data_IF_322248484957
#
_entry.id   IF_322248484957
#
_cell.length_a   1.000
_cell.length_b   1.000
_cell.length_c   1.000
_cell.angle_alpha   90.00
_cell.angle_beta   90.00
_cell.angle_gamma   90.00
#
_symmetry.space_group_name_H-M   'P 1'
#
loop_
_entity.id
_entity.type
_entity.pdbx_description
1 polymer ?
#
# COMPACT_ATOMS: atom_id res chain seq x y z
N UNK A 1 -3.64 -3.06 -5.23
CA UNK A 1 -3.37 -3.58 -6.59
C UNK A 1 -2.18 -3.33 -6.56
N UNK A 2 -1.56 -2.15 -6.70
CA UNK A 2 -0.01 -2.04 -7.30
C UNK A 2 0.89 -2.70 -6.60
N UNK A 3 0.74 -2.93 -5.21
CA UNK A 3 1.75 -3.52 -4.76
C UNK A 3 1.77 -5.39 -5.01
N UNK A 4 1.19 -5.42 -5.66
CA UNK A 4 0.71 -6.91 -6.08
C UNK A 4 0.99 -7.51 -7.19
N UNK A 5 0.71 -6.15 -8.71
CA UNK A 5 1.16 -6.63 -9.86
C UNK A 5 1.81 -7.14 -10.19
N UNK A 6 2.85 -6.10 -9.27
CA UNK A 6 4.81 -6.89 -10.08
C UNK A 6 4.93 -8.48 -9.34
N UNK A 7 4.56 -8.37 -8.02
CA UNK A 7 4.48 -9.73 -7.22
C UNK A 7 4.46 -11.28 -8.65
N UNK A 8 3.28 -10.82 -8.66
CA UNK A 8 2.55 -11.71 -9.74
C UNK A 8 2.90 -11.98 -11.26
N UNK A 9 3.30 -10.59 -11.48
CA UNK A 9 4.02 -10.52 -13.18
C UNK A 9 5.35 -11.35 -12.67
N UNK A 10 6.17 -11.32 -12.03
CA UNK A 10 7.28 -11.94 -11.76
C UNK A 10 7.42 -13.61 -11.69
N UNK A 11 6.10 -13.75 -10.91
CA UNK A 11 5.47 -15.23 -10.67
C UNK A 11 5.28 -16.06 -11.72
N UNK A 12 4.81 -15.13 -13.21
CA UNK A 12 5.08 -15.86 -14.55
C UNK A 12 3.66 -15.04 -15.29
N UNK A 13 2.73 -14.14 -14.23
CA UNK A 13 1.50 -14.09 -14.98
C UNK A 13 1.28 -12.38 -15.86
N UNK A 14 2.14 -12.74 -16.43
CA UNK A 14 2.49 -11.41 -17.27
C UNK A 14 1.59 -10.43 -17.80
N UNK A 15 0.50 -10.47 -17.80
CA UNK A 15 -0.58 -9.59 -18.02
C UNK A 15 -1.33 -9.11 -16.74
N UNK A 16 -0.80 -9.59 -15.47
CA UNK A 16 -1.32 -8.60 -14.33
C UNK A 16 -1.23 -7.39 -14.24
N UNK A 17 -2.17 -6.82 -13.88
CA UNK A 17 -1.90 -5.04 -13.72
C UNK A 17 -3.24 -4.84 -12.69
N UNK A 18 -2.97 -3.65 -11.59
CA UNK A 18 -3.92 -3.19 -11.14
C UNK A 18 -4.21 -1.94 -12.01
N UNK A 19 -5.54 -2.28 -11.56
CA UNK A 19 -6.55 -0.88 -12.26
C UNK A 19 -7.45 -0.29 -11.23
N UNK A 20 -7.86 0.93 -10.99
CA UNK A 20 -9.05 1.44 -9.91
C UNK A 20 -9.93 1.21 -10.59
N UNK A 21 -10.93 0.92 -9.51
CA UNK A 21 -12.12 0.77 -10.14
C UNK A 21 -13.03 1.92 -10.77
N UNK A 22 -12.80 3.08 -10.40
CA UNK A 22 -13.04 4.46 -10.95
C UNK A 22 -12.20 4.54 -12.16
N UNK A 23 -11.33 3.88 -12.80
CA UNK A 23 -10.95 4.06 -14.14
C UNK A 23 -11.89 3.13 -15.05
N UNK A 24 -11.91 2.02 -14.15
CA UNK A 24 -12.63 1.00 -15.24
C UNK A 24 -14.20 1.62 -15.39
N UNK A 25 -14.79 2.41 -14.42
CA UNK A 25 -16.20 3.15 -14.59
C UNK A 25 -15.98 3.52 -15.70
N UNK A 26 -15.38 4.64 -16.04
CA UNK A 26 -14.92 5.68 -17.05
C UNK A 26 -14.17 5.28 -18.13
N UNK A 27 -13.19 4.36 -18.49
CA UNK A 27 -12.40 4.35 -19.62
C UNK A 27 -12.16 2.73 -19.45
N UNK A 28 -13.56 1.65 -19.88
CA UNK A 28 -13.38 -0.03 -19.17
C UNK A 28 -12.90 -0.21 -20.73
N UNK A 29 -12.99 -0.15 -21.67
CA UNK A 29 -12.12 -0.47 -22.89
C UNK A 29 -10.53 -0.30 -22.73
N UNK A 30 -9.97 0.70 -22.11
CA UNK A 30 -8.64 0.98 -21.34
C UNK A 30 -8.35 0.06 -20.70
N UNK A 31 -9.10 -0.25 -19.85
CA UNK A 31 -8.92 -0.95 -18.22
C UNK A 31 -9.18 -2.51 -18.40
N UNK A 32 -10.13 -3.16 -19.43
CA UNK A 32 -10.64 -4.12 -19.62
C UNK A 32 -10.24 -4.88 -20.95
N UNK A 33 -9.85 -5.92 -21.07
CA UNK A 33 -9.22 -6.84 -22.36
C UNK A 33 -11.43 -7.31 -23.01
N UNK A 34 -11.14 -7.08 -23.99
CA UNK A 34 -12.48 -7.63 -25.08
C UNK A 34 -12.60 -9.12 -25.33
N UNK A 35 -11.22 -9.20 -26.35
CA UNK A 35 -11.13 -10.85 -26.65
C UNK A 35 -10.52 -11.94 -25.80
N UNK A 36 -10.53 -11.36 -24.31
CA UNK A 36 -9.38 -12.99 -23.50
C UNK A 36 -10.60 -12.99 -22.14
N UNK A 37 -10.33 -14.38 -21.56
CA UNK A 37 -10.84 -14.81 -20.57
C UNK A 37 -9.87 -13.90 -19.73
N UNK A 38 -10.41 -13.17 -18.08
CA UNK A 38 -10.08 -12.31 -16.83
C UNK A 38 -10.79 -12.96 -15.77
N UNK A 39 -9.66 -13.11 -14.87
CA UNK A 39 -9.96 -13.15 -13.57
C UNK A 39 -9.84 -11.80 -12.85
N UNK A 40 -10.82 -11.24 -12.50
CA UNK A 40 -10.67 -10.01 -11.79
C UNK A 40 -11.14 -10.24 -10.19
N UNK A 41 -9.44 -9.41 -9.65
CA UNK A 41 -9.67 -9.59 -8.29
C UNK A 41 -9.73 -8.39 -7.38
N UNK A 42 -11.42 -7.94 -6.34
CA UNK A 42 -11.92 -6.78 -6.29
C UNK A 42 -11.28 -6.77 -4.70
N UNK A 43 -10.74 -6.03 -4.63
CA UNK A 43 -10.44 -5.74 -2.63
C UNK A 43 -11.79 -4.37 -2.40
N UNK A 44 -12.01 -5.01 -1.49
CA UNK A 44 -13.18 -3.98 -0.55
C UNK A 44 -13.19 -4.62 1.26
N UNK A 45 -13.34 -3.35 1.58
CA UNK A 45 -13.31 -3.48 2.76
C UNK A 45 -14.72 -3.21 3.32
N UNK A 46 -15.94 -2.30 2.64
CA UNK A 46 -16.96 -2.13 3.20
C UNK A 46 -18.12 -3.10 1.83
N UNK A 47 -17.09 -3.30 1.18
CA UNK A 47 -17.93 -4.04 0.22
C UNK A 47 -19.21 -3.00 -0.60
N UNK A 48 -19.49 -1.70 -0.20
CA UNK A 48 -20.81 -1.04 -1.10
C UNK A 48 -20.14 0.38 -1.66
N UNK A 49 -19.12 0.39 -1.90
CA UNK A 49 -19.12 1.19 -3.01
C UNK A 49 -19.27 1.14 -4.20
N UNK A 50 -20.43 1.90 -4.74
CA UNK A 50 -20.85 1.83 -6.14
C UNK A 50 -19.83 1.77 -6.96
N UNK A 51 -19.28 2.36 -6.90
CA UNK A 51 -18.27 2.23 -7.98
C UNK A 51 -17.63 0.60 -7.80
N UNK A 52 -16.73 -0.29 -6.92
CA UNK A 52 -16.31 -1.50 -6.91
C UNK A 52 -17.51 -2.33 -7.40
N UNK A 53 -18.78 -2.61 -7.26
CA UNK A 53 -20.14 -3.46 -7.63
C UNK A 53 -20.11 -2.67 -9.35
N UNK A 54 -20.30 -1.73 -9.73
CA UNK A 54 -20.13 -1.64 -10.78
C UNK A 54 -18.71 -1.77 -12.18
N UNK A 55 -17.76 -1.81 -10.93
CA UNK A 55 -16.69 -2.24 -12.20
C UNK A 55 -16.72 -3.78 -11.79
N UNK A 56 -17.29 -4.64 -11.08
CA UNK A 56 -17.74 -6.04 -11.56
C UNK A 56 -18.75 -6.51 -12.68
N UNK A 57 -19.90 -5.44 -12.54
CA UNK A 57 -20.70 -5.86 -13.71
C UNK A 57 -20.32 -5.23 -15.17
N UNK A 58 -19.71 -4.05 -15.08
CA UNK A 58 -19.15 -3.49 -16.28
C UNK A 58 -18.32 -4.65 -16.85
N UNK A 59 -17.26 -5.79 -16.06
CA UNK A 59 -16.36 -6.58 -16.34
C UNK A 59 -16.71 -7.74 -17.54
N UNK A 60 -18.37 -7.95 -16.69
CA UNK A 60 -19.07 -8.63 -17.05
C UNK A 60 -19.61 -8.36 -18.90
N UNK A 61 -20.00 -7.47 -18.91
CA UNK A 61 -20.42 -6.91 -20.47
C UNK A 61 -19.14 -6.59 -20.98
N UNK A 62 -17.90 -6.13 -20.69
CA UNK A 62 -16.89 -5.93 -21.48
C UNK A 62 -16.03 -6.93 -22.16
N UNK A 63 -15.42 -8.33 -21.21
CA UNK A 63 -15.16 -9.22 -21.29
C UNK A 63 -15.81 -10.26 -21.77
N UNK A 64 -14.66 -11.24 -22.77
CA UNK A 64 -15.54 -12.47 -23.46
C UNK A 64 -16.10 -13.60 -21.78
N UNK A 65 -15.33 -13.59 -21.26
CA UNK A 65 -15.33 -14.60 -19.84
C UNK A 65 -14.62 -13.82 -18.76
N UNK A 66 -15.13 -13.60 -17.72
CA UNK A 66 -14.97 -13.03 -16.35
C UNK A 66 -15.26 -14.18 -15.27
N UNK A 67 -13.90 -14.47 -14.27
CA UNK A 67 -13.79 -15.23 -13.22
C UNK A 67 -13.79 -13.82 -11.67
N UNK A 68 -14.59 -13.79 -11.22
CA UNK A 68 -14.53 -12.62 -10.26
C UNK A 68 -13.96 -13.30 -8.99
N UNK A 69 -12.20 -12.63 -8.09
CA UNK A 69 -12.24 -13.21 -6.96
C UNK A 69 -12.54 -11.78 -5.98
N UNK A 70 -13.49 -11.93 -5.16
CA UNK A 70 -13.75 -10.33 -4.16
C UNK A 70 -13.06 -11.03 -2.67
N UNK A 71 -12.81 -9.80 -2.57
CA UNK A 71 -11.72 -9.70 -1.20
C UNK A 71 -12.72 -9.13 -0.21
N UNK A 72 -13.40 -9.53 0.61
CA UNK A 72 -13.69 -8.29 1.71
C UNK A 72 -13.65 -8.33 3.14
N UNK A 73 -13.98 -7.46 3.67
CA UNK A 73 -14.48 -7.65 5.31
C UNK A 73 -15.79 -7.58 5.48
N UNK A 74 -16.53 -7.83 4.81
CA UNK A 74 -18.02 -6.93 4.93
C UNK A 74 -18.78 -8.26 4.72
N UNK A 75 -18.89 -9.42 5.12
CA UNK A 75 -20.16 -10.49 4.32
C UNK A 75 -21.57 -10.15 4.21
N UNK A 76 -21.96 -8.80 4.80
CA UNK A 76 -23.02 -8.36 4.22
C UNK A 76 -23.20 -7.13 2.85
N UNK A 77 -21.95 -6.86 2.74
CA UNK A 77 -22.03 -5.76 1.83
C UNK A 77 -22.63 -5.99 0.13
N UNK A 78 -22.28 -5.35 -0.64
CA UNK A 78 -23.25 -5.61 -1.48
C UNK A 78 -22.04 -6.17 -2.97
N UNK A 79 -20.94 -6.27 -2.63
CA UNK A 79 -20.55 -7.11 -3.48
C UNK A 79 -19.69 -8.48 -2.93
N UNK A 80 -20.31 -8.90 -1.58
CA UNK A 80 -20.11 -10.19 -0.77
C UNK A 80 -21.58 -10.75 -0.92
N UNK A 81 -22.61 -10.60 -1.76
CA UNK A 81 -23.66 -11.03 -2.42
C UNK A 81 -23.62 -11.37 -3.82
N UNK A 82 -22.61 -10.60 -4.28
CA UNK A 82 -22.34 -11.51 -5.85
C UNK A 82 -21.97 -12.87 -5.96
N UNK A 83 -21.84 -13.33 -4.65
CA UNK A 83 -21.06 -14.39 -4.53
C UNK A 83 -21.90 -16.02 -4.74
N UNK A 84 -23.46 -15.50 -5.20
CA UNK A 84 -24.33 -16.31 -5.60
C UNK A 84 -24.23 -16.67 -6.87
N UNK A 85 -23.43 -15.84 -7.63
CA UNK A 85 -23.25 -16.29 -9.52
C UNK A 85 -22.11 -17.30 -9.10
N UNK A 86 -22.25 -18.72 -10.07
CA UNK A 86 -21.31 -19.48 -10.28
C UNK A 86 -19.59 -18.87 -10.75
N UNK A 87 -19.75 -17.99 -11.33
CA UNK A 87 -17.94 -17.52 -11.69
C UNK A 87 -17.81 -16.13 -10.82
N UNK A 88 -17.93 -16.28 -9.39
CA UNK A 88 -17.61 -15.48 -8.27
C UNK A 88 -16.98 -16.29 -6.87
N UNK A 89 -15.83 -16.20 -6.78
CA UNK A 89 -15.20 -16.43 -5.41
C UNK A 89 -15.31 -15.60 -4.69
N UNK A 90 -16.10 -15.93 -3.85
CA UNK A 90 -15.72 -14.95 -2.38
C UNK A 90 -14.82 -15.13 -1.04
N UNK A 91 -13.87 -14.53 -0.67
CA UNK A 91 -13.09 -14.85 0.16
C UNK A 91 -13.65 -13.78 1.31
N UNK A 92 -14.05 -13.90 2.31
CA UNK A 92 -14.54 -13.23 3.45
C UNK A 92 -13.37 -13.14 4.34
N UNK A 93 -12.54 -12.14 4.93
CA UNK A 93 -11.76 -12.06 5.99
C UNK A 93 -12.00 -12.24 7.25
N UNK A 94 -11.28 -12.49 7.81
CA UNK A 94 -11.27 -12.12 9.64
C UNK A 94 -12.23 -10.76 10.02
N UNK A 95 -13.55 -11.13 10.76
CA UNK A 95 -13.86 -9.79 11.26
C UNK A 95 -13.04 -8.76 12.28
N UNK A 96 -11.77 -9.06 13.09
CA UNK A 96 -10.87 -8.51 13.17
C UNK A 96 -10.04 -7.94 12.39
N UNK A 97 -10.17 -7.96 10.73
CA UNK A 97 -9.21 -7.15 9.97
C UNK A 97 -10.18 -5.87 9.52
N UNK A 98 -11.12 -6.09 9.88
CA UNK A 98 -12.30 -4.79 9.55
C UNK A 98 -12.20 -3.52 10.42
N UNK A 99 -11.13 -2.68 10.03
CA UNK A 99 -10.71 -1.15 10.60
C UNK A 99 -11.98 -0.78 10.70
N UNK A 100 -12.12 -0.26 12.13
CA UNK A 100 -13.22 0.61 12.72
C UNK A 100 -12.73 1.84 12.02
N UNK A 101 -11.84 2.75 11.83
CA UNK A 101 -11.48 4.19 11.90
C UNK A 101 -11.48 3.89 10.53
N UNK A 102 -11.48 5.54 9.69
CA UNK A 102 -11.26 5.97 8.31
C UNK A 102 -10.24 5.27 7.85
N UNK A 103 -8.85 5.07 8.10
CA UNK A 103 -7.88 4.59 7.80
C UNK A 103 -7.84 2.80 7.61
N UNK A 104 -7.83 2.59 6.08
CA UNK A 104 -7.85 1.10 6.16
C UNK A 104 -6.16 1.00 6.51
N UNK A 105 -6.05 -0.30 7.35
CA UNK A 105 -4.60 -0.89 7.88
C UNK A 105 -4.48 -2.05 7.69
N UNK A 106 -5.17 -2.98 9.11
CA UNK A 106 -5.35 -4.15 9.28
C UNK A 106 -5.80 -5.05 7.66
N UNK A 107 -7.25 -4.17 6.78
CA UNK A 107 -8.02 -4.92 6.19
C UNK A 107 -6.51 -4.71 5.06
N UNK A 108 -6.07 -3.61 4.71
CA UNK A 108 -5.05 -3.54 3.59
C UNK A 108 -4.04 -4.67 3.37
N UNK A 109 -3.38 -4.84 4.92
CA UNK A 109 -2.39 -5.96 4.89
C UNK A 109 -2.85 -7.04 4.40
N UNK A 110 -4.06 -7.74 5.22
CA UNK A 110 -4.49 -8.74 5.38
C UNK A 110 -5.20 -8.96 4.10
N UNK A 111 -5.84 -8.07 3.30
CA UNK A 111 -5.77 -8.00 1.64
C UNK A 111 -4.55 -8.90 0.81
N UNK A 112 -3.21 -7.72 1.07
CA UNK A 112 -2.63 -8.10 0.40
C UNK A 112 -2.21 -9.26 0.82
N UNK A 113 -1.86 -9.89 2.01
CA UNK A 113 -1.36 -11.18 2.78
C UNK A 113 -2.16 -12.45 1.88
N UNK A 114 -3.43 -12.20 1.89
CA UNK A 114 -4.43 -13.33 1.06
C UNK A 114 -4.88 -13.47 -0.34
N UNK A 115 -4.15 -12.67 -0.86
CA UNK A 115 -3.94 -12.22 -2.66
C UNK A 115 -3.01 -13.33 -2.70
N UNK A 116 -1.67 -12.87 -2.21
CA UNK A 116 -0.34 -13.91 -2.51
C UNK A 116 -0.52 -15.42 -1.87
N UNK A 117 -1.31 -15.68 -1.15
CA UNK A 117 -1.87 -17.19 0.00
C UNK A 117 -2.38 -17.47 -1.88
N UNK A 118 -3.43 -16.97 -1.97
CA UNK A 118 -4.47 -17.64 -3.35
C UNK A 118 -3.51 -17.74 -4.50
N UNK A 119 -2.72 -17.15 -4.91
CA UNK A 119 -1.56 -17.68 -5.57
C UNK A 119 -0.61 -18.65 -5.38
N UNK A 120 -0.65 -18.82 -3.95
CA UNK A 120 0.39 -20.15 -3.59
C UNK A 120 -0.47 -21.40 -2.98
N UNK A 121 -2.06 -21.45 -3.27
CA UNK A 121 -2.87 -21.92 -2.52
C UNK A 121 -2.47 -23.56 -2.88
N UNK A 122 -1.84 -24.09 -3.56
CA UNK A 122 -1.37 -25.54 -4.05
C UNK A 122 -0.07 -25.68 -2.66
N UNK A 123 0.77 -24.37 -2.32
CA UNK A 123 1.74 -24.98 -1.27
C UNK A 123 1.27 -23.91 0.07
N UNK A 124 0.32 -24.06 0.44
CA UNK A 124 0.22 -23.33 1.48
C UNK A 124 0.86 -24.05 2.88
N UNK A 125 1.17 -24.69 3.40
CA UNK A 125 1.87 -25.34 4.46
C UNK A 125 3.13 -24.84 3.99
N UNK A 126 4.04 -24.36 3.09
CA UNK A 126 4.84 -24.22 2.89
C UNK A 126 5.32 -22.44 2.90
N UNK A 127 4.05 -21.85 3.22
CA UNK A 127 3.59 -20.66 3.33
C UNK A 127 4.13 -20.07 4.61
N UNK A 128 3.91 -20.93 5.92
CA UNK A 128 3.82 -20.43 7.11
C UNK A 128 5.09 -20.36 7.80
N UNK A 129 6.31 -20.50 7.42
CA UNK A 129 7.83 -19.84 7.62
C UNK A 129 7.78 -18.82 7.15
N UNK A 130 7.70 -18.04 5.40
CA UNK A 130 7.11 -16.83 5.29
C UNK A 130 6.38 -16.04 6.35
N UNK A 131 5.36 -16.45 6.31
CA UNK A 131 4.24 -15.47 6.98
C UNK A 131 4.92 -15.28 8.42
N UNK A 132 5.09 -16.22 9.48
CA UNK A 132 5.81 -16.40 10.19
C UNK A 132 6.93 -15.07 10.52
N UNK A 133 7.88 -14.93 9.27
CA UNK A 133 9.46 -14.01 9.23
C UNK A 133 8.62 -12.39 9.02
N UNK A 134 7.36 -12.95 8.08
CA UNK A 134 7.16 -11.15 8.31
C UNK A 134 6.30 -10.85 9.58
N UNK A 135 5.49 -11.72 9.91
CA UNK A 135 5.00 -10.90 11.14
C UNK A 135 5.78 -10.54 12.50
N UNK A 136 7.15 -11.66 12.43
CA UNK A 136 8.23 -11.08 13.23
C UNK A 136 8.47 -9.60 12.74
N UNK A 137 8.91 -9.84 11.74
CA UNK A 137 9.51 -7.97 10.93
C UNK A 137 8.47 -7.12 11.56
N UNK A 138 6.91 -7.15 11.47
CA UNK A 138 5.95 -6.40 11.71
C UNK A 138 6.06 -5.91 12.83
N UNK A 139 6.15 -6.92 13.97
CA UNK A 139 6.52 -6.57 14.99
C UNK A 139 7.58 -5.89 15.73
N UNK A 140 8.87 -6.14 14.90
CA UNK A 140 10.14 -5.63 15.01
C UNK A 140 9.65 -3.71 14.64
N UNK A 141 8.99 -3.48 13.79
CA UNK A 141 8.22 -2.22 13.02
C UNK A 141 7.69 -1.42 14.99
N UNK A 142 6.96 -2.34 15.02
CA UNK A 142 5.83 -2.03 15.73
C UNK A 142 6.71 -1.14 17.09
N UNK A 143 7.57 -2.14 17.84
CA UNK A 143 8.66 -2.40 18.80
C UNK A 143 9.54 -1.55 18.95
N UNK A 144 10.10 -1.00 18.18
CA UNK A 144 11.36 -0.55 17.71
C UNK A 144 11.35 0.81 16.95
N UNK A 145 10.64 0.78 15.85
CA UNK A 145 10.08 1.94 14.83
C UNK A 145 9.26 3.18 16.10
N UNK A 146 8.11 2.58 17.16
CA UNK A 146 7.48 3.49 17.45
C UNK A 146 8.35 4.66 17.98
N UNK A 147 9.06 4.52 18.72
CA UNK A 147 9.87 5.98 19.53
C UNK A 147 10.12 6.93 18.50
N UNK A 148 10.90 6.31 17.54
CA UNK A 148 11.66 6.99 16.50
C UNK A 148 10.50 7.75 15.67
N UNK A 149 9.84 7.25 15.45
CA UNK A 149 8.42 7.72 14.05
C UNK A 149 8.06 8.61 14.98
N UNK A 150 7.82 8.53 16.26
CA UNK A 150 7.03 9.62 17.22
C UNK A 150 7.50 10.33 17.57
N UNK A 151 9.04 10.36 17.28
CA UNK A 151 9.70 11.97 17.73
C UNK A 151 9.60 12.34 16.27
N UNK A 152 9.70 11.43 15.10
CA UNK A 152 9.79 12.60 14.10
C UNK A 152 8.36 13.25 13.32
N UNK A 153 6.96 12.54 13.97
CA UNK A 153 5.80 12.87 13.79
C UNK A 153 5.65 14.40 14.57
N UNK A 154 6.82 14.27 16.13
CA UNK A 154 6.48 15.29 16.83
C UNK A 154 6.97 17.04 16.28
N UNK A 155 8.00 16.53 14.69
CA UNK A 155 8.68 17.58 14.46
C UNK A 155 7.49 18.63 13.48
N UNK A 156 7.90 19.57 13.56
CA UNK A 156 6.81 20.29 12.26
C UNK A 156 7.24 19.92 10.92
N UNK A 157 6.48 19.72 10.12
CA UNK A 157 6.52 19.17 8.52
C UNK A 157 4.79 19.75 8.12
N UNK A 158 5.11 19.81 6.83
CA UNK A 158 3.96 20.07 5.88
C UNK A 158 4.18 19.27 4.54
N UNK A 159 4.65 18.26 4.64
CA UNK A 159 5.18 17.86 3.24
C UNK A 159 5.94 16.08 3.55
N UNK A 160 5.44 15.17 3.13
CA UNK A 160 6.45 13.97 3.29
C UNK A 160 6.17 13.40 1.40
N UNK A 161 7.29 12.46 0.98
CA UNK A 161 7.34 11.99 0.36
C UNK A 161 7.47 10.73 0.46
N UNK A 162 7.30 9.35 -0.18
CA UNK A 162 7.47 8.15 0.07
C UNK A 162 7.92 7.60 -1.55
N UNK A 163 9.34 6.72 -0.93
CA UNK A 163 9.98 6.45 -2.25
C UNK A 163 9.95 5.03 -1.97
N UNK A 164 10.11 4.14 -3.28
CA UNK A 164 10.03 2.58 -3.20
C UNK A 164 10.67 1.82 -4.71
N UNK A 165 10.91 0.93 -5.10
CA UNK A 165 10.99 0.24 -5.89
C UNK A 165 10.18 -0.84 -6.33
N UNK A 166 9.59 -1.30 -7.71
CA UNK A 166 9.02 -2.43 -7.92
C UNK A 166 7.75 -2.72 -6.97
N UNK A 167 7.22 -3.61 -5.84
CA UNK A 167 6.32 -3.92 -5.41
C UNK A 167 6.51 -2.66 -3.95
N UNK A 168 7.82 -2.00 -3.85
CA UNK A 168 7.30 -1.26 -2.94
C UNK A 168 6.94 0.28 -3.25
N UNK A 169 7.19 0.37 -4.54
CA UNK A 169 6.42 1.59 -4.79
C UNK A 169 4.62 1.34 -4.60
N UNK A 170 4.18 0.49 -4.69
CA UNK A 170 2.86 0.55 -4.36
C UNK A 170 2.20 0.64 -2.88
N UNK A 171 3.65 -0.19 -2.49
CA UNK A 171 3.57 -0.24 -0.75
C UNK A 171 3.83 1.56 -0.71
N UNK A 172 4.71 2.23 -0.86
CA UNK A 172 4.41 3.79 -0.63
C UNK A 172 3.67 4.61 -1.44
N UNK A 173 2.69 4.25 -2.42
CA UNK A 173 1.70 4.61 -2.65
C UNK A 173 0.51 4.64 -1.25
N UNK A 174 0.47 3.38 -0.52
CA UNK A 174 -0.18 3.14 0.26
C UNK A 174 -0.19 4.16 1.33
N UNK A 175 1.56 4.04 1.92
CA UNK A 175 2.36 4.69 3.02
C UNK A 175 1.65 5.89 2.62
N UNK A 176 1.75 6.93 1.70
CA UNK A 176 1.34 8.13 1.10
C UNK A 176 0.20 8.75 1.47
N UNK A 177 -0.57 7.97 1.26
CA UNK A 177 -2.42 7.83 1.31
C UNK A 177 -2.79 7.58 2.81
N UNK A 178 -2.11 7.21 3.91
CA UNK A 178 -2.02 6.87 4.97
C UNK A 178 -1.86 8.25 5.74
N UNK A 179 -0.71 8.47 5.38
CA UNK A 179 -0.12 10.11 6.10
C UNK A 179 -1.19 11.22 5.48
N UNK A 180 -1.39 11.20 4.52
CA UNK A 180 -2.26 12.01 3.87
C UNK A 180 -3.92 12.39 4.41
N UNK A 181 -4.15 11.08 4.81
CA UNK A 181 -5.83 10.36 5.38
C UNK A 181 -5.90 11.34 6.48
N UNK A 182 -4.67 10.24 7.46
CA UNK A 182 -4.59 10.57 9.19
C UNK A 182 -4.31 11.71 9.63
N UNK A 183 -4.12 12.75 8.90
CA UNK A 183 -3.93 13.98 9.18
C UNK A 183 -4.46 15.58 8.60
N UNK A 184 -6.27 15.05 7.66
CA UNK A 184 -6.90 15.74 7.15
C UNK A 184 -6.33 16.40 5.99
N UNK A 185 -5.15 15.77 5.08
CA UNK A 185 -4.47 16.77 3.82
C UNK A 185 -3.51 17.78 4.61
N UNK A 186 -3.61 18.52 5.91
CA UNK A 186 -2.33 19.03 6.70
C UNK A 186 -1.06 18.50 6.24
N UNK A 187 -0.72 17.51 6.23
CA UNK A 187 0.52 16.82 5.42
C UNK A 187 0.43 16.68 3.98
N UNK A 188 0.90 17.27 3.19
CA UNK A 188 1.00 16.98 1.90
C UNK A 188 2.05 15.63 1.51
N UNK A 189 1.49 14.81 1.00
CA UNK A 189 2.12 13.73 0.50
C UNK A 189 1.95 13.47 -0.89
N UNK A 190 3.41 12.80 -1.11
CA UNK A 190 3.60 12.49 -2.45
C UNK A 190 4.43 10.33 -2.44
N UNK A 191 4.10 10.00 -3.36
CA UNK A 191 5.03 8.67 -3.55
C UNK A 191 5.81 8.64 -4.77
N UNK A 192 6.85 7.90 -5.20
CA UNK A 192 7.16 7.65 -6.49
C UNK A 192 8.29 6.69 -6.62
N UNK A 193 8.67 6.33 -7.36
CA UNK A 193 9.82 5.51 -7.38
C UNK A 193 11.17 6.16 -7.18
N UNK A 194 12.33 5.57 -6.90
CA UNK A 194 13.52 6.11 -6.77
C UNK A 194 14.14 6.63 -7.61
N UNK A 195 13.97 6.45 -8.71
CA UNK A 195 14.55 6.63 -10.12
C UNK A 195 13.94 7.31 -10.90
N UNK A 196 12.28 7.35 -10.85
CA UNK A 196 11.33 8.18 -11.45
C UNK A 196 11.34 9.66 -10.32
N UNK A 197 11.88 9.39 -9.19
CA UNK A 197 12.02 10.70 -8.65
C UNK A 197 12.92 11.56 -8.75
N UNK A 198 14.25 11.23 -9.52
CA UNK A 198 15.37 11.62 -9.58
C UNK A 198 15.10 12.88 -10.53
N UNK A 199 14.09 12.46 -11.53
CA UNK A 199 13.78 14.03 -12.73
C UNK A 199 12.94 15.02 -11.78
N UNK A 200 12.05 15.47 -12.87
CA UNK A 200 10.86 17.09 -12.30
C UNK A 200 10.39 16.53 -10.57
N UNK A 201 10.17 15.17 -10.86
CA UNK A 201 9.13 14.90 -9.13
C UNK A 201 10.44 15.31 -7.62
N UNK A 202 11.28 15.53 -8.10
CA UNK A 202 12.40 16.06 -7.12
C UNK A 202 12.14 17.37 -6.28
N UNK A 203 11.53 18.11 -7.48
CA UNK A 203 11.48 19.45 -6.74
C UNK A 203 10.28 19.98 -5.73
N UNK A 204 9.85 18.71 -5.26
CA UNK A 204 9.33 19.30 -4.20
C UNK A 204 9.59 19.40 -2.15
N UNK A 205 11.06 18.53 -2.85
CA UNK A 205 11.80 18.40 -1.30
C UNK A 205 12.29 19.91 -1.01
N UNK A 206 12.02 20.20 -0.06
CA UNK A 206 12.77 21.85 0.73
C UNK A 206 12.84 21.21 2.29
N UNK A 207 12.94 22.12 3.12
CA UNK A 207 13.21 22.12 4.59
C UNK A 207 12.18 21.99 5.46
N UNK A 208 10.78 21.52 4.90
CA UNK A 208 9.56 21.28 5.61
C UNK A 208 9.14 20.15 5.15
N UNK A 209 10.08 19.49 4.51
CA UNK A 209 9.90 18.12 3.44
C UNK A 209 10.26 16.70 4.83
N UNK A 210 9.37 15.67 5.18
CA UNK A 210 10.14 14.23 5.49
C UNK A 210 10.31 13.26 4.10
N UNK A 211 11.26 12.67 4.68
CA UNK A 211 11.51 11.56 3.45
C UNK A 211 11.57 10.10 3.81
N UNK A 212 10.55 9.28 2.96
CA UNK A 212 10.50 7.50 3.87
C UNK A 212 11.13 6.97 2.61
N UNK A 213 12.00 6.13 2.88
CA UNK A 213 13.27 5.36 1.76
C UNK A 213 12.28 3.86 2.31
N UNK A 214 11.63 3.40 1.06
CA UNK A 214 11.48 1.66 1.35
C UNK A 214 12.71 1.23 0.28
N UNK A 215 13.74 0.89 1.27
CA UNK A 215 14.49 0.20 0.26
C UNK A 215 14.41 -1.61 0.17
N UNK A 216 14.68 -1.42 -0.98
CA UNK A 216 15.18 -2.92 -1.65
C UNK A 216 16.10 -3.70 -1.09
N UNK A 217 16.15 -5.44 -0.71
CA UNK A 217 17.09 -5.92 -0.75
C UNK A 217 17.77 -6.47 -1.49
N UNK A 218 17.68 -6.31 -3.27
CA UNK A 218 17.89 -6.44 -4.25
C UNK A 218 19.13 -5.71 -4.32
N UNK A 219 20.31 -6.24 -3.92
CA UNK A 219 21.47 -5.31 -4.28
C UNK A 219 21.59 -4.37 -5.40
N UNK A 220 21.41 -5.17 -6.52
CA UNK A 220 21.19 -4.45 -7.47
C UNK A 220 20.48 -2.98 -8.09
N UNK A 221 19.06 -3.23 -7.48
CA UNK A 221 18.32 -2.40 -6.81
C UNK A 221 18.28 -1.33 -6.02
N UNK A 222 19.44 -1.34 -4.71
CA UNK A 222 19.43 -0.99 -3.98
C UNK A 222 20.67 -0.15 -3.89
N UNK A 223 21.56 -0.59 -5.46
CA UNK A 223 22.73 0.88 -5.39
C UNK A 223 21.96 2.11 -6.33
N UNK A 224 21.16 1.52 -7.44
CA UNK A 224 20.02 2.98 -7.39
C UNK A 224 19.37 3.72 -6.73
N UNK A 225 18.84 2.92 -5.45
CA UNK A 225 18.53 3.79 -3.98
C UNK A 225 19.32 4.43 -4.01
N UNK A 226 20.40 3.97 -3.25
CA UNK A 226 21.32 4.43 -2.35
C UNK A 226 22.18 5.62 -3.20
N UNK A 227 21.77 5.70 -4.43
CA UNK A 227 22.92 6.79 -5.07
C UNK A 227 21.59 8.47 -5.19
N UNK A 228 20.63 7.64 -5.30
CA UNK A 228 19.80 8.97 -4.77
C UNK A 228 19.86 10.05 -3.85
N UNK A 229 19.36 8.64 -2.60
CA UNK A 229 20.03 8.99 -0.84
C UNK A 229 20.92 9.92 -0.55
N UNK A 230 22.07 9.37 -1.06
CA UNK A 230 23.88 10.56 -1.19
C UNK A 230 23.25 11.55 -2.04
N UNK A 231 22.46 11.70 -3.16
CA UNK A 231 22.66 12.94 -3.83
C UNK A 231 21.73 13.53 -2.95
N UNK A 232 20.33 13.13 -2.56
CA UNK A 232 19.21 14.06 -1.40
C UNK A 232 20.27 14.51 -0.26
N UNK A 233 20.54 13.78 0.47
CA UNK A 233 21.91 14.05 1.95
C UNK A 233 22.91 15.15 1.39
N UNK A 234 23.59 15.25 0.10
CA UNK A 234 24.50 16.34 0.06
C UNK A 234 24.14 17.74 -0.49
N UNK A 235 22.57 17.54 -1.21
CA UNK A 235 22.04 18.68 -2.12
C UNK A 235 20.95 19.74 -0.78
N UNK A 236 20.16 18.67 -0.57
CA UNK A 236 19.02 18.68 -0.14
C UNK A 236 18.88 19.28 1.81
N UNK A 237 18.61 20.35 2.44
CA UNK A 237 17.76 20.20 3.91
C UNK A 237 16.66 19.81 4.26
N UNK A 238 16.17 18.80 4.99
CA UNK A 238 15.04 18.16 4.77
C UNK A 238 14.46 18.17 6.40
N UNK A 239 13.09 18.27 7.01
CA UNK A 239 12.92 17.97 8.23
C UNK A 239 13.64 16.48 8.75
N UNK A 240 13.60 15.28 8.21
CA UNK A 240 13.99 14.00 8.76
C UNK A 240 13.66 13.12 7.59
N UNK A 241 14.94 12.27 7.25
CA UNK A 241 15.07 11.04 6.54
C UNK A 241 15.01 9.51 7.26
N UNK A 242 13.91 8.64 6.69
CA UNK A 242 13.77 7.39 7.40
C UNK A 242 14.08 6.46 6.18
N UNK A 243 14.64 5.30 6.48
CA UNK A 243 14.66 3.99 5.48
C UNK A 243 13.99 3.23 5.95
N UNK A 244 13.72 2.10 5.77
CA UNK A 244 13.20 0.74 5.97
C UNK A 244 13.88 -0.14 4.68
N UNK A 245 14.50 -1.17 5.89
CA UNK A 245 15.06 -2.14 5.25
C UNK A 245 15.43 -3.41 6.15
N UNK A 246 14.91 -4.72 5.65
CA UNK A 246 15.06 -5.66 6.75
C UNK A 246 16.61 -5.92 7.15
N UNK A 247 17.75 -5.74 5.96
CA UNK A 247 18.75 -5.93 6.17
C UNK A 247 19.63 -4.93 7.01
N UNK A 248 18.69 -3.72 7.57
CA UNK A 248 19.35 -2.11 8.09
C UNK A 248 20.13 -1.60 6.82
N UNK A 249 20.25 -0.64 7.09
CA UNK A 249 21.49 0.51 5.96
C UNK A 249 22.78 1.09 6.38
N UNK A 250 23.31 1.28 6.04
CA UNK A 250 24.55 2.33 6.69
C UNK A 250 24.40 2.71 4.96
N UNK A 251 24.83 4.03 4.79
CA UNK A 251 25.36 4.36 3.79
C UNK A 251 26.35 5.37 4.13
N UNK A 252 27.81 5.58 3.98
CA UNK A 252 28.75 6.37 4.26
C UNK A 252 28.75 7.80 3.69
N UNK A 253 28.26 8.93 4.36
CA UNK A 253 28.33 9.91 4.68
C UNK A 253 26.65 10.54 4.69
N UNK A 254 25.74 9.75 4.54
CA UNK A 254 24.16 9.71 4.87
C UNK A 254 23.89 9.55 6.22
N UNK A 255 23.25 10.65 6.93
CA UNK A 255 22.63 10.56 7.78
C UNK A 255 20.93 10.06 8.14
N UNK A 256 20.77 9.26 8.50
CA UNK A 256 19.24 9.08 8.39
C UNK A 256 18.78 9.28 9.89
N UNK A 257 17.72 9.60 10.04
CA UNK A 257 17.00 10.36 11.45
C UNK A 257 16.68 8.15 11.98
N UNK A 258 16.05 7.68 11.31
CA UNK A 258 15.52 6.25 11.44
C UNK A 258 15.46 5.26 10.42
N UNK A 259 16.66 4.54 10.92
CA UNK A 259 16.64 3.51 9.67
C UNK A 259 15.95 2.24 10.87
N UNK A 260 14.76 1.47 10.12
CA UNK A 260 13.58 0.45 10.64
C UNK A 260 14.60 -0.47 10.13
N UNK A 261 14.92 -1.72 10.94
CA UNK A 261 15.52 -3.26 10.45
C UNK A 261 14.98 -4.23 10.98
N UNK A 262 14.90 -5.42 10.57
CA UNK A 262 14.30 -6.95 11.14
C UNK A 262 15.51 -7.88 12.15
N UNK A 263 14.72 -7.84 12.79
CA UNK A 263 15.85 -8.81 13.84
C UNK A 263 16.33 -10.07 12.81
N UNK A 264 15.70 -10.58 12.17
CA UNK A 264 15.76 -11.85 11.14
C UNK A 264 15.65 -11.65 10.06
N UNK A 265 16.54 -10.76 9.19
CA UNK A 265 16.63 -9.93 8.19
C UNK A 265 16.81 -11.21 6.62
N UNK A 266 17.58 -12.61 7.22
CA UNK A 266 17.46 -13.38 6.10
C UNK A 266 16.41 -14.07 5.92
N UNK A 267 15.64 -14.43 6.48
CA UNK A 267 14.32 -15.00 6.55
C UNK A 267 13.24 -14.14 5.84
N UNK A 268 13.49 -12.98 5.51
CA UNK A 268 12.90 -11.76 4.08
C UNK A 268 13.80 -12.19 2.96
N UNK A 269 14.51 -12.31 2.82
CA UNK A 269 14.99 -12.85 1.62
C UNK A 269 14.35 -13.69 0.17
N UNK A 270 14.09 -12.72 -0.61
CA UNK A 270 13.04 -13.74 -1.74
C UNK A 270 11.80 -13.90 -0.75
N UNK A 271 11.53 -13.59 -0.02
CA UNK A 271 10.03 -13.96 0.70
C UNK A 271 9.03 -12.65 -0.19
N UNK A 272 8.53 -13.28 -0.89
CA UNK A 272 7.23 -12.26 -1.50
C UNK A 272 6.23 -11.58 -0.80
N UNK A 273 5.99 -12.25 0.15
CA UNK A 273 5.31 -10.98 1.37
C UNK A 273 6.05 -10.14 2.13
N UNK A 274 7.51 -10.10 1.98
CA UNK A 274 8.44 -9.54 2.85
C UNK A 274 8.00 -7.73 2.37
N UNK A 275 7.31 -7.72 1.54
CA UNK A 275 6.69 -5.73 0.92
C UNK A 275 6.02 -5.38 2.43
N UNK A 276 5.13 -6.82 2.62
CA UNK A 276 3.73 -5.97 3.27
C UNK A 276 3.96 -5.39 4.76
N UNK A 277 4.70 -5.61 5.44
CA UNK A 277 5.34 -5.13 6.63
C UNK A 277 5.95 -3.92 6.59
N UNK A 278 6.34 -3.35 5.61
CA UNK A 278 6.82 -1.60 5.40
C UNK A 278 5.36 -0.45 5.59
N UNK A 279 4.12 -0.94 5.00
CA UNK A 279 3.61 -0.15 5.16
C UNK A 279 2.96 0.32 6.42
N UNK A 280 3.35 -0.57 7.66
CA UNK A 280 3.54 -0.17 9.02
C UNK A 280 4.12 1.03 9.69
N UNK A 281 4.99 1.32 8.46
CA UNK A 281 6.08 3.29 8.52
C UNK A 281 5.07 4.40 8.51
N UNK A 282 4.13 4.13 7.07
CA UNK A 282 3.37 5.13 6.30
C UNK A 282 2.37 4.77 7.46
N UNK A 283 1.44 3.91 8.21
CA UNK A 283 0.43 3.91 9.59
C UNK A 283 1.06 4.66 10.64
N UNK A 284 1.87 3.99 11.09
CA UNK A 284 2.62 4.67 12.20
C UNK A 284 2.93 6.39 12.47
N UNK A 285 3.61 6.56 11.15
CA UNK A 285 3.78 7.57 10.71
C UNK A 285 2.66 8.68 11.21
N UNK A 286 1.45 8.11 10.15
CA UNK A 286 0.43 8.82 10.11
C UNK A 286 -0.23 9.17 11.51
N UNK A 287 -0.59 7.74 12.22
CA UNK A 287 -0.95 8.44 13.90
C UNK A 287 -0.59 8.94 14.06
N UNK A 288 0.65 8.68 14.43
CA UNK A 288 1.43 9.90 15.46
C UNK A 288 1.41 11.28 15.11
N UNK A 289 1.72 11.59 13.43
CA UNK A 289 1.18 12.64 13.54
C UNK A 289 -0.03 13.49 13.73
N UNK A 290 -1.39 12.67 13.36
CA UNK A 290 -2.33 13.18 13.31
C UNK A 290 -2.96 13.53 15.62
N UNK A 291 -2.13 12.26 16.09
CA UNK A 291 -2.29 12.98 17.68
C UNK A 291 -1.73 14.16 17.70
N UNK A 292 -0.39 14.34 17.19
CA UNK A 292 0.51 15.73 17.49
C UNK A 292 -0.05 17.11 16.68
N UNK A 293 -1.37 16.50 15.48
CA UNK A 293 -2.01 17.89 15.05
C UNK A 293 -3.32 17.72 16.59
N UNK A 294 -3.31 17.27 17.26
CA UNK A 294 -4.72 17.39 17.51
C UNK A 294 -5.64 16.18 16.86
N UNK A 295 -5.47 15.84 16.31
CA UNK A 295 -6.73 15.17 15.62
C UNK A 295 -7.06 13.56 16.15
N UNK A 296 -8.40 12.81 15.81
CA UNK A 296 -8.29 11.70 16.54
C UNK A 296 -7.95 11.02 15.17
N UNK A 297 -7.49 9.89 15.36
CA UNK A 297 -6.46 9.03 14.74
C UNK A 297 -7.86 8.09 13.49
N UNK A 298 -8.57 7.80 14.49
CA UNK A 298 -9.78 6.78 14.21
C UNK A 298 -10.82 7.86 13.30
N UNK A 299 -11.04 8.94 13.30
CA UNK A 299 -11.82 10.11 12.77
C UNK A 299 -10.98 11.01 12.32
N UNK A 300 -10.28 11.44 11.38
CA UNK A 300 -9.46 12.34 11.07
C UNK A 300 -9.77 13.48 10.76
N UNK A 301 -10.79 13.10 10.24
CA UNK A 301 -11.46 14.44 8.87
C UNK A 301 -12.53 15.12 9.58
N UNK A 302 -11.85 16.00 10.00
CA UNK A 302 -12.85 17.65 10.49
C UNK A 302 -13.28 18.05 9.78
N UNK A 303 -12.18 18.40 8.29
CA UNK A 303 -12.28 19.47 7.12
C UNK A 303 -13.72 18.61 6.69
N UNK A 304 -14.13 17.28 6.96
CA UNK A 304 -15.63 16.59 6.25
C UNK A 304 -15.03 16.18 4.77
N UNK A 305 -14.32 16.48 4.16
CA UNK A 305 -13.81 16.37 2.87
C UNK A 305 -13.50 14.66 2.34
N UNK A 306 -13.44 14.43 3.44
CA UNK A 306 -13.58 12.53 3.07
C UNK A 306 -13.76 11.62 4.23
N UNK A 307 -14.72 10.99 3.97
CA UNK A 307 -15.58 10.02 5.04
C UNK A 307 -14.77 8.68 4.94
N UNK A 308 -15.20 7.64 6.05
CA UNK A 308 -15.25 5.93 6.24
C UNK A 308 -15.65 5.17 4.75
N UNK A 309 -16.64 5.71 4.15
CA UNK A 309 -17.84 5.35 3.15
C UNK A 309 -18.00 6.51 2.21
N UNK A 310 -17.69 6.53 0.95
CA UNK A 310 -17.67 7.08 0.02
C UNK A 310 -19.16 7.08 -0.32
N UNK A 311 -19.75 8.42 -0.09
CA UNK A 311 -21.12 8.40 -0.57
C UNK A 311 -21.64 9.61 -2.00
N UNK A 312 -22.70 9.62 -1.98
CA UNK A 312 -23.55 10.56 -3.56
C UNK A 312 -22.61 9.72 -4.85
N UNK A 313 -22.02 9.02 -4.77
CA UNK A 313 -21.34 8.40 -6.27
C UNK A 313 -22.67 8.06 -7.11
N UNK A 314 -22.97 8.26 -8.33
CA UNK A 314 -24.24 8.26 -9.33
C UNK A 314 -22.86 7.22 -9.92
N UNK A 315 -23.33 6.19 -10.37
CA UNK A 315 -23.17 5.34 -11.81
C UNK A 315 -23.86 5.52 -13.14
N UNK A 316 -23.26 6.43 -13.98
CA UNK A 316 -23.91 6.47 -15.34
C UNK A 316 -23.82 4.86 -16.37
N UNK A 317 -24.97 5.04 -16.72
CA UNK A 317 -25.27 3.73 -17.51
C UNK A 317 -24.41 4.04 -18.91
N UNK A 318 -23.35 2.73 -19.16
CA UNK A 318 -22.50 2.59 -20.17
C UNK A 318 -23.38 2.18 -21.72
#
# INVERSE_FOLDING_TARGET
>A
GNALAGIFVEKGYSQCRAVATTDIITYPESCLPTGKPVVLISFARSGNSPESLAAVHIADKYCKKVFHIIITCNETGDLARESSRDNVLLVLLPPETNDKGLAMTSSFTTMALVSILIFNIEQLPEQKSKIEAIVTFARDILKNGEKSLSEIAARKFGRAVFLGSGALKGIAEECHLKLQELTDGLVVCKFDSFLGFRHGPKAVINKDTVLVYLCSDDEKVFHYERDLIRQINENNKVVAQIAVSPSGIVIPGVNLDCVVAATNPGELQKNEYACIPYVLVGQLLGYFKSENLGLNPDEPSVSGNISRVVEGVKIYDL
#
